data_IF_506961245371
#
_entry.id   IF_506961245371
#
_cell.length_a   1.000
_cell.length_b   1.000
_cell.length_c   1.000
_cell.angle_alpha   90.00
_cell.angle_beta   90.00
_cell.angle_gamma   90.00
#
_symmetry.space_group_name_H-M   'P 1'
#
loop_
_entity.id
_entity.type
_entity.pdbx_description
1 polymer ?
#
# COMPACT_ATOMS: atom_id res chain seq x y z
N UNK A 1 10.69 13.81 -2.82
CA UNK A 1 10.27 12.88 -3.79
C UNK A 1 10.09 11.98 -2.88
N UNK A 2 8.84 10.94 -3.17
CA UNK A 2 8.59 9.78 -2.33
C UNK A 2 9.56 8.67 -2.39
N UNK A 3 10.19 8.39 -1.73
CA UNK A 3 11.33 7.02 -1.94
C UNK A 3 10.40 5.58 -2.13
N UNK A 4 10.39 5.05 -2.57
CA UNK A 4 9.56 3.66 -2.76
C UNK A 4 9.89 2.78 -1.23
N UNK A 5 11.20 2.90 -0.66
CA UNK A 5 12.02 2.30 0.92
C UNK A 5 10.98 3.10 1.90
N UNK A 6 10.31 4.57 1.56
CA UNK A 6 9.45 4.72 3.02
C UNK A 6 7.95 4.58 2.64
N UNK A 7 7.86 3.74 1.18
CA UNK A 7 6.46 3.22 0.79
C UNK A 7 6.64 1.90 1.45
N UNK A 8 7.32 1.27 1.14
CA UNK A 8 7.77 -0.05 1.56
C UNK A 8 7.33 -0.02 3.47
N UNK A 9 8.24 0.85 4.34
CA UNK A 9 8.17 1.02 5.55
C UNK A 9 7.17 1.58 5.90
N UNK A 10 5.92 2.31 5.16
CA UNK A 10 4.65 2.50 5.57
C UNK A 10 3.50 1.21 5.25
N UNK A 11 4.08 0.69 4.71
CA UNK A 11 2.97 -0.62 4.09
C UNK A 11 3.22 -1.72 5.60
N UNK A 12 4.56 -1.55 5.82
CA UNK A 12 4.84 -2.58 7.06
C UNK A 12 4.10 -2.38 8.34
N UNK A 13 3.69 -0.65 8.56
CA UNK A 13 3.53 -0.04 9.88
C UNK A 13 1.81 -0.58 9.89
N UNK A 14 1.31 -0.48 8.32
CA UNK A 14 -0.08 -0.41 7.99
C UNK A 14 -0.44 -2.45 8.47
N UNK A 15 0.56 -3.52 8.24
CA UNK A 15 0.46 -4.77 8.17
C UNK A 15 0.91 -5.03 10.02
N UNK A 16 1.95 -4.29 10.65
CA UNK A 16 2.50 -4.67 11.64
C UNK A 16 1.34 -4.81 12.59
N UNK A 17 -0.11 -4.46 12.61
CA UNK A 17 -0.97 -4.48 14.19
C UNK A 17 -2.21 -5.36 13.32
N UNK A 18 -2.11 -5.97 12.56
CA UNK A 18 -3.20 -6.52 11.87
C UNK A 18 -3.00 -7.89 12.27
N UNK A 19 -4.17 -8.36 12.91
CA UNK A 19 -4.31 -9.89 13.37
C UNK A 19 -4.87 -10.87 12.46
N UNK A 20 -5.56 -10.69 11.59
CA UNK A 20 -5.83 -11.58 10.17
C UNK A 20 -5.02 -12.10 9.35
N UNK A 21 -5.17 -12.71 8.70
CA UNK A 21 -4.50 -13.95 7.43
C UNK A 21 -4.36 -12.50 6.59
N UNK A 22 -4.90 -11.79 6.25
CA UNK A 22 -4.83 -10.81 4.92
C UNK A 22 -4.69 -9.14 5.62
N UNK A 23 -3.64 -8.11 4.84
CA UNK A 23 -4.54 -6.54 5.13
C UNK A 23 -5.13 -6.05 4.23
N UNK A 24 -5.84 -5.16 4.12
CA UNK A 24 -6.46 -4.09 2.59
C UNK A 24 -6.03 -2.54 2.82
N UNK A 25 -5.56 -2.17 2.04
CA UNK A 25 -5.00 -0.75 2.48
C UNK A 25 -5.31 0.02 0.93
N UNK A 26 -5.08 1.66 1.18
CA UNK A 26 -5.34 2.20 -0.29
C UNK A 26 -4.21 2.88 -0.39
N UNK A 27 -3.98 3.78 -1.31
CA UNK A 27 -2.69 4.23 -1.76
C UNK A 27 -3.09 5.72 -0.67
N UNK A 28 -4.48 6.38 -0.38
CA UNK A 28 -4.59 7.43 0.49
C UNK A 28 -3.76 6.85 1.97
N UNK A 29 -4.16 5.48 2.28
CA UNK A 29 -3.59 4.92 3.49
C UNK A 29 -1.93 5.13 3.92
N UNK A 30 -1.27 4.16 2.87
CA UNK A 30 0.26 5.01 2.65
C UNK A 30 0.16 6.25 2.96
N UNK A 31 -0.50 7.30 2.26
CA UNK A 31 0.00 8.44 2.43
C UNK A 31 0.10 9.41 3.67
N UNK A 32 -1.38 8.75 4.67
CA UNK A 32 -1.43 9.09 5.88
C UNK A 32 -0.29 8.84 6.86
N UNK A 33 0.08 7.86 6.64
CA UNK A 33 0.91 6.97 7.56
C UNK A 33 2.67 7.90 7.35
N UNK A 34 2.21 8.06 5.58
CA UNK A 34 4.01 9.07 5.48
C UNK A 34 3.58 10.63 5.83
N UNK A 35 2.75 10.78 6.24
CA UNK A 35 1.90 12.81 6.76
C UNK A 35 1.96 13.16 5.80
N UNK A 36 1.70 12.45 4.66
CA UNK A 36 1.46 13.06 2.82
C UNK A 36 -0.03 13.21 2.68
N UNK A 37 -0.69 14.44 3.61
CA UNK A 37 -2.07 14.77 3.15
C UNK A 37 -2.44 15.81 1.96
N UNK A 38 -2.99 14.39 1.01
CA UNK A 38 -3.33 14.78 -0.28
C UNK A 38 -3.19 15.42 -1.43
N UNK A 39 -1.94 15.39 -1.78
CA UNK A 39 -1.41 16.30 -2.71
C UNK A 39 -1.66 15.58 -4.01
N UNK A 40 -2.29 15.60 -4.81
CA UNK A 40 -2.77 14.52 -6.24
C UNK A 40 -1.30 13.99 -6.41
N UNK A 41 -0.55 14.31 -7.32
CA UNK A 41 0.64 14.01 -7.19
C UNK A 41 1.54 12.64 -6.18
N UNK A 42 1.98 13.24 -5.26
CA UNK A 42 1.64 12.10 -4.12
C UNK A 42 0.97 11.01 -4.09
N UNK A 43 -0.25 11.16 -4.30
CA UNK A 43 -1.07 9.72 -4.17
C UNK A 43 -1.25 8.64 -5.83
N UNK A 44 -0.65 9.64 -6.65
CA UNK A 44 -0.31 9.16 -7.97
C UNK A 44 0.97 8.20 -8.06
N UNK A 45 1.79 8.37 -7.45
CA UNK A 45 3.11 7.86 -7.73
C UNK A 45 2.95 6.90 -6.42
N UNK A 46 2.47 7.13 -5.12
CA UNK A 46 2.57 6.10 -4.35
C UNK A 46 1.75 4.45 -5.16
N UNK A 47 0.10 5.12 -5.70
CA UNK A 47 -0.37 4.76 -6.46
C UNK A 47 0.36 3.70 -7.36
N UNK A 48 0.92 3.97 -8.26
CA UNK A 48 2.21 3.96 -9.15
C UNK A 48 3.17 2.62 -9.02
N UNK A 49 3.53 2.79 -7.68
CA UNK A 49 4.55 2.10 -7.13
C UNK A 49 3.39 0.79 -6.14
N UNK A 50 2.59 0.77 -5.76
CA UNK A 50 1.34 -0.52 -5.32
C UNK A 50 1.11 -1.06 -6.20
N UNK A 51 1.01 -0.50 -7.53
CA UNK A 51 1.04 -1.28 -8.50
C UNK A 51 2.02 -2.15 -8.92
N UNK A 52 3.15 -1.23 -9.40
CA UNK A 52 4.96 -1.98 -9.65
C UNK A 52 4.70 -3.51 -8.41
N UNK A 53 4.55 -3.02 -7.65
CA UNK A 53 4.48 -4.18 -6.17
C UNK A 53 3.49 -5.32 -6.91
N UNK A 54 1.96 -4.95 -7.12
CA UNK A 54 1.32 -6.01 -7.58
C UNK A 54 1.38 -6.79 -8.63
N UNK A 55 2.23 -5.98 -9.44
CA UNK A 55 2.69 -6.36 -10.62
C UNK A 55 3.53 -8.15 -10.57
N UNK A 56 4.71 -7.65 -9.50
CA UNK A 56 5.52 -8.17 -8.62
C UNK A 56 5.08 -9.41 -8.39
N UNK A 57 3.91 -9.85 -8.00
CA UNK A 57 2.95 -10.95 -7.21
C UNK A 57 3.14 -10.59 -6.05
N UNK A 58 3.17 -9.36 -5.19
CA UNK A 58 3.47 -9.21 -3.56
C UNK A 58 2.24 -8.69 -3.19
N UNK A 59 1.52 -7.69 -3.48
CA UNK A 59 0.06 -7.38 -3.53
C UNK A 59 -1.15 -8.25 -4.77
N UNK A 60 -2.16 -8.11 -4.29
CA UNK A 60 -3.28 -8.40 -4.73
C UNK A 60 -3.99 -7.18 -5.08
N UNK A 61 -4.56 -6.50 -6.16
CA UNK A 61 -5.60 -5.47 -6.43
C UNK A 61 -6.72 -5.99 -6.57
N UNK A 62 -7.57 -4.95 -5.97
CA UNK A 62 -8.78 -4.95 -5.87
C UNK A 62 -9.59 -3.97 -5.98
N UNK A 63 -10.35 -3.70 -7.19
CA UNK A 63 -10.85 -2.46 -7.94
C UNK A 63 -12.55 -2.82 -8.04
N UNK A 64 -13.16 -1.56 -6.83
CA UNK A 64 -14.65 -1.54 -6.97
C UNK A 64 -15.29 -0.15 -7.07
N UNK A 65 -16.38 -0.03 -7.02
CA UNK A 65 -17.25 1.56 -7.85
C UNK A 65 -16.49 2.67 -6.52
N UNK A 66 -16.04 2.23 -5.34
CA UNK A 66 -15.06 2.82 -3.90
C UNK A 66 -13.97 3.08 -4.62
N UNK A 67 -13.48 2.68 -5.62
CA UNK A 67 -11.45 2.87 -6.23
C UNK A 67 -11.27 1.72 -5.81
N UNK A 68 -9.61 1.93 -5.94
CA UNK A 68 -8.20 0.53 -5.72
C UNK A 68 -7.89 0.32 -4.26
N UNK A 69 -8.25 -1.05 -3.95
CA UNK A 69 -7.77 -1.47 -2.75
C UNK A 69 -6.57 -2.00 -3.17
N UNK A 70 -5.63 -2.42 -1.86
CA UNK A 70 -4.25 -3.48 -2.46
C UNK A 70 -4.50 -4.33 -1.57
N UNK A 71 -4.59 -5.43 -1.61
CA UNK A 71 -4.49 -6.82 -0.50
C UNK A 71 -3.26 -7.51 -0.03
N UNK A 72 -2.55 -7.23 0.88
CA UNK A 72 -1.08 -8.06 1.09
C UNK A 72 -1.84 -9.42 2.21
N UNK A 73 -0.59 -10.44 1.84
CA UNK A 73 -1.35 -11.55 2.79
C UNK A 73 -0.23 -12.11 3.87
N UNK A 74 -0.67 -12.57 4.60
CA UNK A 74 0.69 -13.02 5.84
C UNK A 74 1.82 -13.86 5.33
N UNK A 75 1.60 -14.44 3.90
CA UNK A 75 2.68 -15.13 3.10
C UNK A 75 3.54 -14.61 2.36
N UNK A 76 2.95 -13.24 2.18
CA UNK A 76 3.83 -12.09 0.94
C UNK A 76 5.23 -12.28 2.45
N UNK A 77 6.35 -11.94 1.21
CA UNK A 77 7.80 -11.71 1.77
C UNK A 77 7.80 -9.76 2.43
N UNK A 78 6.88 -8.70 2.04
CA UNK A 78 6.24 -7.63 2.42
C UNK A 78 5.58 -7.65 3.70
N UNK A 79 5.02 -9.15 4.32
CA UNK A 79 4.25 -9.36 5.55
C UNK A 79 5.31 -9.70 6.81
N UNK A 80 5.42 -7.96 7.17
CA UNK A 80 5.98 -7.91 8.84
C UNK A 80 5.52 -6.79 9.67
#
# INVERSE_FOLDING_TARGET
MISEKLVLEAIKELTRSHRGDMATFRARDVGKVLGVRGRGGSLVLISAYLDHLAEQGLLEVKRNKMGKKYIIRKGSPLWR
#
